data_IF_540855357570
#
_entry.id   IF_540855357570
#
_cell.length_a   1.000
_cell.length_b   1.000
_cell.length_c   1.000
_cell.angle_alpha   90.00
_cell.angle_beta   90.00
_cell.angle_gamma   90.00
#
_symmetry.space_group_name_H-M   'P 1'
#
loop_
_entity.id
_entity.type
_entity.pdbx_description
1 polymer ?
#
# COMPACT_ATOMS: atom_id res chain seq x y z
N UNK A 1 -22.68 -12.71 12.93
CA UNK A 1 -22.28 -14.10 13.93
C UNK A 1 -22.78 -13.97 15.21
N UNK A 2 -23.75 -14.71 15.52
CA UNK A 2 -23.84 -14.50 16.65
C UNK A 2 -22.66 -14.12 18.04
N UNK A 3 -22.37 -13.52 18.26
CA UNK A 3 -21.39 -13.61 19.13
C UNK A 3 -21.63 -14.30 20.65
N UNK A 4 -20.39 -15.03 20.64
CA UNK A 4 -19.92 -16.20 21.60
C UNK A 4 -21.00 -15.58 22.92
N UNK A 5 -21.64 -16.15 23.81
CA UNK A 5 -22.51 -15.82 25.39
C UNK A 5 -21.58 -16.56 26.46
N UNK A 6 -20.80 -15.43 26.56
CA UNK A 6 -19.77 -16.12 27.75
C UNK A 6 -20.64 -16.04 29.25
N UNK A 7 -20.73 -17.06 29.51
CA UNK A 7 -21.38 -17.49 30.48
C UNK A 7 -20.16 -18.03 31.87
N UNK A 8 -20.24 -17.42 32.62
CA UNK A 8 -19.42 -17.91 33.95
C UNK A 8 -20.50 -18.62 35.06
N UNK A 9 -18.97 -19.73 35.75
CA UNK A 9 -19.87 -20.87 36.19
C UNK A 9 -20.06 -19.84 37.81
N UNK A 10 -19.05 -19.15 38.03
CA UNK A 10 -18.90 -18.57 39.68
C UNK A 10 -18.00 -17.12 39.78
N UNK A 11 -18.22 -16.42 40.70
CA UNK A 11 -18.04 -14.56 40.27
C UNK A 11 -16.31 -15.07 40.74
N UNK A 12 -15.78 -13.72 39.40
CA UNK A 12 -14.56 -13.91 40.27
C UNK A 12 -13.66 -12.83 40.46
N UNK A 13 -12.85 -12.66 41.63
CA UNK A 13 -12.57 -11.13 41.99
C UNK A 13 -11.76 -10.49 40.61
N UNK A 14 -12.23 -8.95 40.58
CA UNK A 14 -11.90 -8.03 39.85
C UNK A 14 -11.05 -6.81 40.25
N UNK A 15 -11.45 -5.96 40.95
CA UNK A 15 -10.04 -5.74 41.50
C UNK A 15 -9.99 -6.45 43.12
N UNK A 16 -9.07 -6.71 43.27
CA UNK A 16 -8.50 -6.90 44.85
C UNK A 16 -8.10 -5.79 45.95
N UNK A 17 -8.04 -6.31 47.45
CA UNK A 17 -7.76 -5.03 48.25
C UNK A 17 -6.13 -6.12 48.16
N UNK A 18 -4.85 -5.65 47.92
CA UNK A 18 -3.78 -6.41 48.46
C UNK A 18 -3.14 -6.03 49.59
N UNK A 19 -2.02 -6.78 50.28
CA UNK A 19 -1.74 -6.75 51.52
C UNK A 19 -0.87 -5.32 52.42
N UNK A 20 -1.25 -4.67 51.27
CA UNK A 20 -0.63 -3.07 51.53
C UNK A 20 -2.00 -2.04 51.54
N UNK A 21 -3.03 -2.56 51.34
CA UNK A 21 -3.93 -1.91 51.59
C UNK A 21 -4.15 -1.03 50.02
N UNK A 22 -3.57 -1.70 48.73
CA UNK A 22 -4.20 -0.82 47.28
C UNK A 22 -4.56 -1.59 47.04
N UNK A 23 -5.35 -1.06 45.90
CA UNK A 23 -6.48 -1.54 44.84
C UNK A 23 -5.53 -2.04 43.56
N UNK A 24 -5.76 -3.39 43.15
CA UNK A 24 -5.22 -4.19 42.27
C UNK A 24 -6.15 -4.59 41.59
N UNK A 25 -5.71 -4.57 39.97
CA UNK A 25 -6.98 -5.05 39.33
C UNK A 25 -6.26 -6.77 38.91
N UNK A 26 -7.13 -7.73 39.03
CA UNK A 26 -7.33 -8.90 38.74
C UNK A 26 -6.84 -9.28 37.07
N UNK A 27 -5.81 -9.93 36.74
CA UNK A 27 -5.63 -9.85 35.34
C UNK A 27 -6.32 -11.10 34.84
N UNK A 28 -6.71 -12.22 35.44
CA UNK A 28 -7.47 -13.18 35.14
C UNK A 28 -8.88 -12.85 34.36
N UNK A 29 -9.31 -11.68 35.44
CA UNK A 29 -10.63 -11.65 35.62
C UNK A 29 -10.93 -10.50 34.23
N UNK A 30 -9.55 -9.10 33.57
CA UNK A 30 -9.58 -9.02 32.64
C UNK A 30 -9.43 -10.20 31.45
N UNK A 31 -8.88 -10.96 31.63
CA UNK A 31 -8.71 -11.86 29.92
C UNK A 31 -10.03 -12.31 30.28
N UNK A 32 -10.79 -12.75 30.98
CA UNK A 32 -12.25 -12.89 30.62
C UNK A 32 -13.07 -11.75 30.34
N UNK A 33 -13.54 -10.55 30.81
CA UNK A 33 -13.55 -9.44 29.88
C UNK A 33 -13.55 -9.11 28.52
N UNK A 34 -12.18 -9.50 27.98
CA UNK A 34 -11.53 -9.19 26.40
C UNK A 34 -12.27 -10.49 25.79
N UNK A 35 -12.89 -11.28 25.68
CA UNK A 35 -13.37 -12.56 25.28
C UNK A 35 -14.71 -11.94 25.37
N UNK A 36 -15.23 -11.16 25.75
CA UNK A 36 -16.80 -10.66 25.61
C UNK A 36 -17.14 -9.65 24.68
N UNK A 37 -16.89 -10.26 23.12
CA UNK A 37 -17.85 -9.17 22.49
C UNK A 37 -19.33 -9.29 21.97
N UNK A 38 -20.26 -9.22 23.16
CA UNK A 38 -21.47 -9.25 23.38
C UNK A 38 -21.69 -7.57 23.92
N UNK A 39 -22.74 -7.63 24.16
CA UNK A 39 -22.94 -5.61 24.76
C UNK A 39 -23.12 -5.90 26.37
N UNK A 40 -22.20 -5.18 27.19
CA UNK A 40 -22.28 -5.22 28.79
C UNK A 40 -23.11 -4.38 29.46
N UNK A 41 -24.25 -5.22 30.17
CA UNK A 41 -25.19 -4.41 30.88
C UNK A 41 -24.10 -4.57 32.49
N UNK A 42 -23.73 -3.42 33.12
CA UNK A 42 -23.33 -3.30 34.50
C UNK A 42 -23.93 -3.18 35.29
N UNK A 43 -24.48 -3.73 36.65
CA UNK A 43 -24.57 -3.53 37.42
C UNK A 43 -24.08 -3.70 38.55
N UNK A 44 -24.17 -2.92 39.69
CA UNK A 44 -22.89 -2.75 40.93
C UNK A 44 -24.08 -2.51 41.89
N UNK A 45 -23.91 -3.34 43.11
CA UNK A 45 -23.87 -3.09 44.56
C UNK A 45 -23.37 -2.74 45.61
N UNK A 46 -23.78 -1.15 45.97
CA UNK A 46 -22.57 -0.95 47.20
C UNK A 46 -23.67 -0.46 48.45
N UNK A 47 -23.38 -0.34 49.57
CA UNK A 47 -23.69 0.08 50.64
C UNK A 47 -22.74 -0.66 51.88
N UNK A 48 -23.57 -1.13 53.65
CA UNK A 48 -22.63 -1.21 54.17
C UNK A 48 -21.97 -2.90 54.35
N UNK A 49 -21.08 -2.71 55.17
CA UNK A 49 -21.38 -4.22 55.40
C UNK A 49 -22.45 -5.14 56.06
N UNK A 50 -22.85 -6.33 55.65
CA UNK A 50 -23.62 -7.11 55.70
C UNK A 50 -24.73 -6.25 55.52
N UNK A 51 -25.75 -6.21 54.38
CA UNK A 51 -27.02 -5.49 54.33
C UNK A 51 -27.63 -6.75 53.25
N UNK A 52 -27.11 -7.54 53.05
CA UNK A 52 -27.96 -8.48 51.95
C UNK A 52 -27.40 -8.27 50.62
N UNK A 53 -25.92 -7.34 50.35
CA UNK A 53 -25.86 -7.17 48.62
C UNK A 53 -25.71 -8.40 47.88
N UNK A 54 -24.68 -9.19 48.48
CA UNK A 54 -24.08 -10.50 47.49
C UNK A 54 -25.26 -11.31 47.54
N UNK A 55 -26.65 -11.55 48.48
CA UNK A 55 -27.66 -12.21 47.95
C UNK A 55 -28.65 -11.40 46.71
N UNK A 56 -28.87 -9.97 46.93
CA UNK A 56 -29.44 -9.67 46.34
C UNK A 56 -28.90 -9.74 44.38
N UNK A 57 -27.68 -9.97 44.22
CA UNK A 57 -26.69 -10.09 42.93
C UNK A 57 -26.69 -11.30 42.49
N UNK A 58 -27.11 -12.44 43.49
CA UNK A 58 -27.37 -13.44 43.23
C UNK A 58 -28.73 -13.77 42.52
N UNK A 59 -29.63 -13.14 43.35
CA UNK A 59 -31.24 -13.24 42.85
C UNK A 59 -31.28 -12.62 41.77
N UNK A 60 -30.30 -11.41 41.28
CA UNK A 60 -29.77 -11.01 40.32
C UNK A 60 -29.65 -12.11 38.95
N UNK A 61 -28.57 -12.37 39.04
CA UNK A 61 -28.08 -13.77 38.52
C UNK A 61 -28.54 -14.62 38.10
N UNK A 62 -30.16 -15.13 38.88
CA UNK A 62 -30.86 -15.95 38.54
C UNK A 62 -30.42 -17.27 39.29
N UNK A 63 -29.69 -16.88 40.08
CA UNK A 63 -28.79 -18.08 40.67
C UNK A 63 -28.79 -18.23 42.02
N UNK A 64 -28.80 -19.66 42.59
CA UNK A 64 -28.92 -19.49 43.93
C UNK A 64 -27.48 -20.05 44.65
N UNK A 65 -26.27 -20.06 43.81
CA UNK A 65 -25.18 -19.74 44.51
C UNK A 65 -23.95 -18.75 43.87
N UNK A 66 -23.41 -18.22 44.17
CA UNK A 66 -22.68 -17.62 43.52
C UNK A 66 -21.46 -16.59 44.06
N UNK A 67 -22.02 -15.42 44.45
CA UNK A 67 -21.65 -14.62 45.47
C UNK A 67 -21.46 -15.29 46.98
N UNK A 68 -20.46 -15.38 47.70
CA UNK A 68 -20.30 -16.23 49.26
C UNK A 68 -21.16 -14.97 49.94
N UNK A 69 -22.10 -15.49 50.19
CA UNK A 69 -22.49 -14.86 51.93
C UNK A 69 -21.85 -14.75 52.98
N UNK A 70 -21.69 -13.91 53.82
CA UNK A 70 -20.95 -13.77 54.90
C UNK A 70 -22.09 -14.00 56.15
N UNK A 71 -22.14 -14.90 57.03
CA UNK A 71 -22.62 -15.45 58.13
C UNK A 71 -21.96 -14.50 59.79
N UNK A 72 -20.53 -14.18 59.07
CA UNK A 72 -19.79 -13.94 60.28
C UNK A 72 -19.40 -12.67 60.43
N UNK A 73 -18.98 -12.26 61.63
CA UNK A 73 -18.65 -11.15 61.96
C UNK A 73 -17.18 -10.12 61.08
N UNK A 74 -16.46 -10.90 60.04
CA UNK A 74 -15.84 -10.52 58.86
C UNK A 74 -16.39 -10.21 57.44
N UNK A 75 -15.78 -9.33 57.31
CA UNK A 75 -16.23 -8.99 55.59
C UNK A 75 -15.58 -9.95 55.00
N UNK A 76 -16.03 -10.97 54.67
CA UNK A 76 -15.86 -11.65 53.57
C UNK A 76 -15.93 -11.32 51.43
N UNK A 77 -16.34 -10.26 51.06
CA UNK A 77 -16.12 -9.98 49.82
C UNK A 77 -15.06 -8.50 50.45
N UNK A 78 -13.73 -8.74 49.53
CA UNK A 78 -12.66 -7.54 49.79
C UNK A 78 -12.61 -7.17 48.45
N UNK A 79 -12.52 -5.85 47.98
CA UNK A 79 -12.75 -5.52 46.77
C UNK A 79 -13.95 -5.54 45.76
N UNK A 80 -13.67 -5.49 44.78
CA UNK A 80 -14.99 -5.49 43.85
C UNK A 80 -14.93 -6.83 42.84
N UNK A 81 -16.01 -7.68 43.20
CA UNK A 81 -16.05 -9.27 42.06
C UNK A 81 -16.99 -8.88 41.49
N UNK A 82 -16.72 -9.67 40.29
CA UNK A 82 -17.63 -9.59 39.23
C UNK A 82 -18.27 -10.63 38.74
N UNK A 83 -19.53 -11.03 37.84
CA UNK A 83 -19.90 -11.86 37.54
C UNK A 83 -20.56 -11.73 36.12
N UNK A 84 -20.11 -12.34 35.34
CA UNK A 84 -20.93 -12.63 34.15
C UNK A 84 -21.68 -13.29 33.83
N UNK A 85 -23.11 -12.88 33.25
CA UNK A 85 -24.20 -13.94 33.14
C UNK A 85 -24.74 -13.49 31.59
N UNK A 86 -25.15 -14.39 31.25
CA UNK A 86 -26.08 -14.17 29.59
C UNK A 86 -27.44 -12.92 30.36
N UNK A 87 -27.65 -12.21 29.57
CA UNK A 87 -28.76 -11.14 30.25
C UNK A 87 -30.06 -11.94 29.97
N UNK A 88 -31.00 -11.32 31.06
CA UNK A 88 -32.02 -12.17 31.01
C UNK A 88 -32.99 -12.24 29.76
N UNK A 89 -33.54 -11.53 29.30
CA UNK A 89 -34.19 -10.71 28.44
C UNK A 89 -33.46 -10.71 26.94
N UNK A 90 -32.17 -10.56 26.80
CA UNK A 90 -31.49 -10.06 25.79
C UNK A 90 -30.87 -11.12 25.11
N UNK A 91 -30.27 -11.54 24.04
CA UNK A 91 -29.79 -12.48 23.64
C UNK A 91 -28.28 -12.59 23.48
N UNK A 92 -28.36 -11.02 22.98
CA UNK A 92 -26.87 -10.62 22.09
C UNK A 92 -26.64 -9.53 23.51
N UNK A 93 -26.67 -9.65 25.10
CA UNK A 93 -26.22 -8.82 25.97
C UNK A 93 -25.61 -9.51 26.91
N UNK A 94 -24.52 -9.10 27.57
CA UNK A 94 -24.08 -10.08 29.05
C UNK A 94 -24.16 -8.91 29.60
N UNK A 95 -24.47 -9.67 31.04
CA UNK A 95 -25.02 -8.98 32.29
C UNK A 95 -23.64 -9.20 32.93
N UNK A 96 -23.22 -7.79 33.37
CA UNK A 96 -21.99 -7.99 34.46
C UNK A 96 -22.32 -7.49 35.94
N UNK A 97 -22.50 -8.05 36.57
CA UNK A 97 -23.03 -8.33 38.18
C UNK A 97 -21.53 -7.90 39.32
N UNK A 98 -21.64 -6.71 39.40
CA UNK A 98 -20.70 -6.11 40.61
C UNK A 98 -20.86 -6.07 41.61
N UNK A 99 -20.44 -7.11 42.74
CA UNK A 99 -20.31 -7.39 43.92
C UNK A 99 -19.56 -6.53 45.09
N UNK A 100 -19.81 -5.34 45.48
CA UNK A 100 -18.57 -4.40 46.22
C UNK A 100 -18.26 -4.89 47.60
N UNK A 101 -17.43 -5.09 48.06
CA UNK A 101 -16.96 -4.74 49.61
C UNK A 101 -18.26 -3.80 50.16
N UNK A 102 -18.32 -4.35 51.44
CA UNK A 102 -18.95 -3.51 52.28
C UNK A 102 -17.92 -2.37 53.20
N UNK A 103 -18.93 -0.78 53.15
CA UNK A 103 -18.01 0.45 53.40
C UNK A 103 -18.41 0.41 55.15
N UNK A 104 -17.32 0.91 55.65
CA UNK A 104 -17.02 0.67 57.07
C UNK A 104 -17.00 -0.17 57.66
N UNK A 105 -16.54 -1.01 57.20
CA UNK A 105 -16.45 -2.57 58.12
C UNK A 105 -14.79 -2.02 59.11
N UNK A 106 -15.26 -1.98 60.51
CA UNK A 106 -14.48 -1.41 61.93
C UNK A 106 -13.23 -2.35 61.70
N UNK A 107 -13.02 -3.63 60.88
CA UNK A 107 -12.09 -4.60 60.97
C UNK A 107 -10.75 -4.30 60.24
N UNK A 108 -11.01 -3.18 59.22
CA UNK A 108 -10.61 -2.77 58.35
C UNK A 108 -9.58 -1.92 58.25
N UNK A 109 -9.71 -0.56 59.26
CA UNK A 109 -9.14 0.56 59.14
C UNK A 109 -8.77 1.60 58.70
N UNK A 110 -9.47 1.13 57.04
CA UNK A 110 -9.33 2.26 55.80
C UNK A 110 -10.07 2.76 55.27
N UNK A 111 -10.61 3.92 55.28
CA UNK A 111 -11.78 4.48 54.75
C UNK A 111 -11.44 4.88 53.68
N UNK A 112 -9.97 5.12 53.26
CA UNK A 112 -9.87 5.80 51.54
C UNK A 112 -9.82 4.44 50.78
N UNK A 113 -9.99 3.30 50.78
CA UNK A 113 -10.55 2.37 49.79
C UNK A 113 -11.57 2.24 50.04
N UNK A 114 -12.85 2.51 50.75
CA UNK A 114 -14.35 2.09 50.85
C UNK A 114 -14.61 3.56 49.60
N UNK A 115 -13.70 4.70 49.64
CA UNK A 115 -14.53 5.82 48.91
C UNK A 115 -13.43 5.47 47.19
N UNK A 116 -12.84 4.90 47.13
CA UNK A 116 -12.44 4.23 45.70
C UNK A 116 -13.34 3.24 45.49
N UNK A 117 -13.65 2.52 46.11
CA UNK A 117 -14.39 1.21 45.62
C UNK A 117 -15.68 1.79 45.66
N UNK A 118 -16.22 2.74 46.11
CA UNK A 118 -17.46 3.35 45.63
C UNK A 118 -17.51 3.82 44.31
N UNK A 119 -16.87 4.83 44.41
CA UNK A 119 -16.27 5.19 42.83
C UNK A 119 -15.97 4.75 41.75
N UNK A 120 -15.64 3.99 42.12
CA UNK A 120 -15.29 2.83 40.88
C UNK A 120 -16.40 1.73 40.31
N UNK A 121 -17.42 1.77 41.49
CA UNK A 121 -18.69 1.40 41.25
C UNK A 121 -19.24 2.29 40.40
N UNK A 122 -19.60 3.23 40.72
CA UNK A 122 -20.26 4.18 40.26
C UNK A 122 -19.85 4.32 38.54
N UNK A 123 -18.17 4.49 38.27
CA UNK A 123 -17.51 4.62 36.83
C UNK A 123 -18.04 3.37 35.97
N UNK A 124 -18.18 2.47 36.93
CA UNK A 124 -18.01 1.06 35.78
C UNK A 124 -19.80 0.43 35.36
N UNK A 125 -20.62 1.19 36.53
CA UNK A 125 -21.81 0.74 36.64
C UNK A 125 -22.69 1.37 35.32
N UNK A 126 -23.69 0.67 34.60
CA UNK A 126 -24.73 1.59 34.07
C UNK A 126 -26.02 1.61 35.10
N UNK A 127 -25.95 0.66 35.83
CA UNK A 127 -27.13 0.81 37.16
C UNK A 127 -26.53 0.46 38.54
N UNK A 128 -26.67 1.24 39.59
CA UNK A 128 -25.82 1.31 40.78
C UNK A 128 -27.01 1.36 41.88
N UNK A 129 -27.06 0.24 42.77
CA UNK A 129 -27.53 -0.56 43.30
C UNK A 129 -27.46 0.14 44.94
N UNK A 130 -27.88 0.98 45.56
CA UNK A 130 -27.17 1.66 46.81
C UNK A 130 -28.10 0.67 47.85
N UNK A 131 -27.59 -0.33 48.54
CA UNK A 131 -28.29 -1.00 49.90
C UNK A 131 -27.93 -0.62 51.02
N UNK A 132 -29.02 0.09 51.43
CA UNK A 132 -29.11 0.39 52.92
C UNK A 132 -30.20 -0.34 53.53
N UNK A 133 -29.76 -0.50 55.08
CA UNK A 133 -31.16 -1.60 55.78
C UNK A 133 -31.83 -0.24 57.07
N UNK A 134 -33.11 -0.83 56.80
CA UNK A 134 -33.61 0.17 57.54
C UNK A 134 -34.19 1.31 56.96
N UNK A 135 -35.27 2.64 57.63
CA UNK A 135 -35.24 3.92 56.77
C UNK A 135 -33.73 4.72 56.24
N UNK A 136 -34.13 5.49 55.38
CA UNK A 136 -33.57 6.56 54.66
C UNK A 136 -33.46 7.37 56.16
N UNK A 137 -32.95 7.40 56.78
CA UNK A 137 -32.16 8.26 57.68
C UNK A 137 -30.88 9.45 57.63
N UNK A 138 -30.75 10.17 58.45
CA UNK A 138 -29.73 11.26 58.46
C UNK A 138 -28.26 10.80 58.27
N UNK A 139 -28.18 9.39 59.06
CA UNK A 139 -27.10 8.47 59.36
C UNK A 139 -26.57 8.22 58.04
N UNK A 140 -27.99 7.52 57.25
CA UNK A 140 -27.81 6.80 56.14
C UNK A 140 -27.26 7.83 55.28
N UNK A 141 -27.82 9.18 54.66
CA UNK A 141 -27.21 10.23 54.02
C UNK A 141 -26.12 10.92 54.27
N UNK A 142 -25.67 11.24 55.75
CA UNK A 142 -24.46 12.02 56.52
C UNK A 142 -23.12 11.35 55.77
N UNK A 143 -23.61 9.87 55.63
CA UNK A 143 -22.43 8.88 55.24
C UNK A 143 -21.81 8.57 53.83
N UNK A 144 -22.26 10.31 53.26
CA UNK A 144 -22.08 11.09 51.57
C UNK A 144 -21.64 11.93 52.19
N UNK A 145 -20.61 12.44 53.01
CA UNK A 145 -20.19 13.77 53.31
C UNK A 145 -20.67 15.12 54.63
N UNK A 146 -20.18 15.76 54.72
CA UNK A 146 -20.50 17.08 56.06
C UNK A 146 -21.28 18.04 55.97
N UNK A 147 -21.08 18.76 57.41
CA UNK A 147 -22.47 19.42 58.30
C UNK A 147 -23.49 20.58 57.44
N UNK A 148 -23.40 21.42 56.63
CA UNK A 148 -24.62 22.21 56.17
C UNK A 148 -24.54 22.14 54.34
N UNK A 149 -23.53 22.03 54.17
CA UNK A 149 -23.93 21.67 52.69
C UNK A 149 -24.26 19.77 52.42
N UNK A 150 -23.70 19.36 54.19
CA UNK A 150 -24.24 17.68 54.36
C UNK A 150 -25.85 17.49 54.03
N UNK A 151 -26.50 18.00 53.66
CA UNK A 151 -28.09 17.78 53.99
C UNK A 151 -28.50 18.00 52.45
N UNK A 152 -28.21 19.15 51.55
CA UNK A 152 -28.77 19.33 49.79
C UNK A 152 -28.11 18.61 49.44
N UNK A 153 -26.55 18.89 49.37
CA UNK A 153 -25.38 18.26 48.72
C UNK A 153 -25.17 16.68 48.41
N UNK A 154 -25.29 15.78 49.17
CA UNK A 154 -25.87 14.11 48.30
C UNK A 154 -27.13 14.25 47.94
N UNK A 155 -28.49 14.80 48.53
CA UNK A 155 -29.37 14.88 47.60
C UNK A 155 -29.76 15.41 46.52
N UNK A 156 -29.22 16.71 46.39
CA UNK A 156 -28.31 17.20 44.92
C UNK A 156 -27.87 16.56 44.24
N UNK A 157 -26.51 15.44 44.66
CA UNK A 157 -25.66 14.83 43.87
C UNK A 157 -26.23 13.68 43.87
N UNK A 158 -27.33 13.12 44.52
CA UNK A 158 -27.69 11.58 43.64
C UNK A 158 -29.28 12.60 42.68
N UNK A 159 -30.09 13.72 43.41
CA UNK A 159 -30.50 13.99 42.04
C UNK A 159 -29.79 14.55 40.83
N UNK A 160 -29.10 15.19 40.28
CA UNK A 160 -28.19 15.64 39.18
C UNK A 160 -27.12 14.63 38.72
N UNK A 161 -26.92 13.69 39.41
CA UNK A 161 -25.48 12.44 39.22
C UNK A 161 -26.61 10.89 38.53
N UNK A 162 -27.48 11.21 39.48
CA UNK A 162 -28.22 10.17 39.48
C UNK A 162 -29.36 9.60 38.75
N UNK A 163 -29.61 9.78 37.52
CA UNK A 163 -30.86 9.77 37.18
C UNK A 163 -31.38 9.22 35.95
N UNK A 164 -32.03 8.29 35.56
CA UNK A 164 -33.54 7.97 36.46
C UNK A 164 -32.93 7.09 38.15
N UNK A 165 -33.73 7.26 38.72
CA UNK A 165 -33.59 6.58 40.13
C UNK A 165 -35.22 6.06 40.62
N UNK A 166 -34.80 5.01 41.09
CA UNK A 166 -35.92 3.41 42.02
C UNK A 166 -35.69 3.77 43.38
N UNK A 167 -36.64 3.19 43.90
CA UNK A 167 -36.68 2.77 45.50
C UNK A 167 -37.25 1.49 45.86
N UNK A 168 -36.74 0.68 46.15
CA UNK A 168 -37.40 -0.51 46.39
C UNK A 168 -36.99 -1.04 48.34
N UNK A 169 -38.12 -1.56 48.67
CA UNK A 169 -38.59 -1.84 50.13
C UNK A 169 -38.50 -3.30 49.89
N UNK A 170 -37.64 -3.74 50.97
CA UNK A 170 -37.56 -4.96 51.21
C UNK A 170 -38.17 -5.51 52.70
N UNK A 171 -39.01 -6.30 52.85
CA UNK A 171 -39.42 -6.95 54.07
C UNK A 171 -38.24 -8.12 54.69
N UNK A 172 -38.15 -8.09 55.77
CA UNK A 172 -37.05 -9.01 56.32
C UNK A 172 -37.66 -10.09 55.81
N UNK A 173 -36.55 -11.05 55.07
CA UNK A 173 -36.40 -12.02 54.27
C UNK A 173 -37.24 -13.24 54.86
N UNK A 174 -36.36 -13.60 56.16
CA UNK A 174 -36.90 -14.81 57.44
C UNK A 174 -36.68 -14.45 58.85
N UNK A 175 -37.46 -15.37 59.50
CA UNK A 175 -36.46 -15.10 61.18
C UNK A 175 -34.99 -14.90 60.98
N UNK A 176 -34.78 -14.37 62.28
CA UNK A 176 -33.48 -14.55 62.69
C UNK A 176 -32.43 -15.35 62.75
N UNK A 177 -33.00 -16.98 63.15
CA UNK A 177 -32.55 -17.94 63.02
C UNK A 177 -32.11 -18.75 61.79
N UNK A 178 -32.80 -18.61 61.14
CA UNK A 178 -32.75 -18.71 59.55
C UNK A 178 -31.83 -17.85 59.15
N UNK A 179 -32.25 -16.59 58.88
CA UNK A 179 -30.66 -15.81 58.27
C UNK A 179 -29.73 -16.60 58.60
N UNK A 180 -28.74 -16.68 59.28
CA UNK A 180 -27.54 -17.79 59.55
C UNK A 180 -27.09 -18.15 58.83
N UNK A 181 -28.54 -19.26 58.07
CA UNK A 181 -28.21 -20.20 57.01
C UNK A 181 -29.07 -19.37 55.50
N UNK A 182 -28.67 -18.21 55.40
CA UNK A 182 -29.64 -17.70 54.23
C UNK A 182 -29.03 -18.43 53.16
N UNK A 183 -27.68 -19.07 52.91
CA UNK A 183 -27.32 -19.94 51.56
C UNK A 183 -27.90 -21.62 51.16
N UNK A 184 -28.27 -21.91 52.19
CA UNK A 184 -29.41 -23.28 51.99
C UNK A 184 -30.51 -22.72 52.23
N UNK A 185 -31.21 -21.46 52.10
CA UNK A 185 -33.14 -21.38 52.25
C UNK A 185 -33.29 -21.20 50.93
N UNK A 186 -34.41 -22.04 50.23
CA UNK A 186 -34.97 -21.70 49.37
C UNK A 186 -36.04 -20.60 49.65
N UNK A 187 -37.11 -20.18 48.44
CA UNK A 187 -38.13 -19.15 48.04
C UNK A 187 -39.36 -19.87 48.86
N UNK A 188 -39.59 -21.15 49.18
CA UNK A 188 -40.79 -21.56 49.54
C UNK A 188 -40.18 -21.73 51.28
N UNK A 189 -38.66 -21.02 52.07
CA UNK A 189 -38.23 -20.89 53.33
C UNK A 189 -38.62 -19.66 53.52
N UNK A 190 -38.36 -18.55 52.83
CA UNK A 190 -38.56 -17.21 52.73
C UNK A 190 -40.03 -16.61 52.77
N UNK A 191 -40.74 -15.23 53.37
CA UNK A 191 -41.36 -14.37 53.85
C UNK A 191 -42.07 -14.11 52.20
N UNK A 192 -43.14 -15.05 51.90
CA UNK A 192 -43.83 -14.42 50.74
C UNK A 192 -43.57 -13.05 49.74
N UNK A 193 -44.28 -12.17 50.70
CA UNK A 193 -44.17 -10.63 50.38
C UNK A 193 -42.51 -10.27 49.90
N UNK A 194 -41.39 -10.76 50.62
CA UNK A 194 -40.08 -10.63 50.35
C UNK A 194 -39.71 -10.86 48.72
N UNK A 195 -40.28 -12.74 48.71
CA UNK A 195 -40.06 -13.18 47.41
C UNK A 195 -40.47 -12.18 46.23
N UNK A 196 -41.80 -11.75 47.07
CA UNK A 196 -42.33 -10.48 45.63
C UNK A 196 -41.81 -9.77 45.04
N UNK A 197 -41.23 -9.20 46.26
CA UNK A 197 -40.54 -8.11 46.44
C UNK A 197 -39.11 -8.24 45.41
N UNK A 198 -38.61 -9.14 46.16
CA UNK A 198 -36.88 -9.65 45.19
C UNK A 198 -37.35 -9.92 43.85
N UNK A 199 -38.64 -10.65 43.58
CA UNK A 199 -38.66 -10.71 42.11
C UNK A 199 -39.02 -9.16 41.41
N UNK A 200 -39.96 -8.02 42.12
CA UNK A 200 -40.34 -7.12 41.28
C UNK A 200 -39.10 -6.48 41.35
N UNK A 201 -38.07 -5.95 42.03
CA UNK A 201 -36.87 -5.64 41.59
C UNK A 201 -35.78 -6.43 40.70
N UNK A 202 -35.78 -7.52 40.26
CA UNK A 202 -35.09 -8.29 38.78
C UNK A 202 -36.15 -7.88 38.05
N UNK A 203 -37.23 -8.01 38.05
CA UNK A 203 -37.94 -8.03 36.81
C UNK A 203 -38.68 -6.51 36.54
N UNK A 204 -37.52 -5.65 36.81
CA UNK A 204 -38.07 -4.44 37.13
C UNK A 204 -37.32 -3.50 35.08
N UNK A 205 -38.88 -3.75 34.63
CA UNK A 205 -38.51 -3.26 32.69
C UNK A 205 -37.98 -1.57 32.47
N UNK A 206 -38.33 -0.56 33.89
CA UNK A 206 -38.08 0.44 33.72
C UNK A 206 -35.78 0.62 33.33
N UNK A 207 -35.28 -0.29 34.58
CA UNK A 207 -34.14 -0.68 34.08
C UNK A 207 -33.27 -0.57 32.61
N UNK A 208 -34.24 -1.38 31.79
CA UNK A 208 -33.81 -1.68 30.72
C UNK A 208 -34.35 -0.77 29.39
N UNK A 209 -35.16 -0.19 29.66
CA UNK A 209 -35.49 1.13 28.60
C UNK A 209 -34.15 2.20 28.52
N UNK A 210 -33.90 2.67 29.87
CA UNK A 210 -32.83 3.72 30.28
C UNK A 210 -31.38 3.26 29.94
N UNK A 211 -31.24 1.89 30.14
CA UNK A 211 -30.18 1.35 29.88
C UNK A 211 -29.58 1.23 28.31
N UNK A 212 -30.98 0.68 27.92
CA UNK A 212 -30.80 0.77 26.09
C UNK A 212 -30.64 2.58 25.72
N UNK A 213 -30.84 3.54 26.04
CA UNK A 213 -30.98 5.15 25.59
C UNK A 213 -29.81 4.84 25.97
N UNK A 214 -28.62 4.50 27.32
CA UNK A 214 -27.48 4.98 27.31
C UNK A 214 -26.57 3.62 26.14
N UNK A 215 -26.92 3.19 25.75
CA UNK A 215 -25.91 2.25 24.84
C UNK A 215 -26.23 2.37 23.89
N UNK A 216 -27.35 3.13 23.36
CA UNK A 216 -27.41 3.99 21.69
C UNK A 216 -26.33 5.03 22.05
N UNK A 217 -26.40 5.80 23.15
CA UNK A 217 -25.71 6.66 23.41
C UNK A 217 -23.83 6.34 23.43
N UNK A 218 -23.73 5.59 23.99
CA UNK A 218 -22.24 4.75 23.70
C UNK A 218 -21.86 3.74 22.21
N UNK A 219 -22.57 3.35 21.81
CA UNK A 219 -22.53 2.97 20.18
C UNK A 219 -22.21 4.37 19.43
N UNK A 220 -23.23 5.42 19.64
CA UNK A 220 -22.87 6.53 18.94
C UNK A 220 -21.68 6.89 18.95
N UNK A 221 -21.56 7.32 20.36
CA UNK A 221 -19.86 8.14 20.80
C UNK A 221 -18.40 6.83 20.61
N UNK A 222 -18.74 5.77 21.02
CA UNK A 222 -17.50 4.44 20.09
C UNK A 222 -17.73 4.69 18.88
N UNK A 223 -18.70 4.46 18.24
CA UNK A 223 -18.88 4.33 16.69
C UNK A 223 -17.63 5.70 16.04
N UNK A 224 -18.37 7.47 16.52
CA UNK A 224 -17.40 8.21 16.17
C UNK A 224 -16.22 8.34 16.50
N UNK A 225 -16.02 7.76 17.72
CA UNK A 225 -14.09 7.84 18.27
C UNK A 225 -13.40 6.78 17.47
N UNK A 226 -14.20 5.64 16.73
CA UNK A 226 -13.79 4.52 16.09
C UNK A 226 -13.41 5.23 14.39
N UNK A 227 -14.15 6.00 14.30
CA UNK A 227 -13.93 6.44 12.76
C UNK A 227 -13.13 7.63 12.74
N UNK A 228 -13.20 8.24 13.78
CA UNK A 228 -12.07 9.38 13.45
C UNK A 228 -10.84 8.68 13.91
N UNK A 229 -10.35 7.58 14.58
CA UNK A 229 -9.09 7.16 14.80
C UNK A 229 -8.57 6.40 13.07
N UNK A 230 -9.49 5.51 12.61
CA UNK A 230 -9.53 5.42 11.63
C UNK A 230 -9.27 6.36 10.14
N UNK A 231 -9.74 7.73 10.30
CA UNK A 231 -9.61 8.47 9.63
C UNK A 231 -8.12 9.20 9.87
N UNK A 232 -7.61 9.15 11.02
CA UNK A 232 -6.48 9.47 11.19
C UNK A 232 -5.15 8.64 11.04
N UNK A 233 -5.40 6.96 11.79
CA UNK A 233 -4.46 5.82 11.27
C UNK A 233 -4.51 5.71 9.62
N UNK A 234 -5.23 5.81 8.83
CA UNK A 234 -5.49 5.27 7.52
C UNK A 234 -5.38 7.01 7.00
N UNK A 235 -5.01 7.84 7.45
CA UNK A 235 -4.90 9.06 6.43
C UNK A 235 -3.84 8.86 5.38
N UNK A 236 -2.49 8.59 5.54
CA UNK A 236 -1.45 8.53 4.71
C UNK A 236 -1.85 7.69 3.44
N UNK A 237 -2.18 6.68 3.92
CA UNK A 237 -3.42 5.24 2.66
C UNK A 237 -3.96 6.21 1.62
N UNK A 238 -4.76 6.75 2.75
CA UNK A 238 -6.09 7.48 1.84
C UNK A 238 -5.64 8.68 0.44
N UNK A 239 -4.61 9.16 0.79
CA UNK A 239 -3.57 10.23 0.33
C UNK A 239 -3.02 9.21 -0.84
N UNK A 240 -2.11 8.76 -0.66
CA UNK A 240 -1.54 7.78 -1.89
C UNK A 240 -3.09 7.19 -2.37
N UNK A 241 -3.66 6.55 -2.43
CA UNK A 241 -4.69 6.23 -3.24
C UNK A 241 -5.49 7.36 -4.09
N UNK A 242 -5.33 8.57 -3.49
CA UNK A 242 -5.76 9.62 -4.08
C UNK A 242 -5.21 10.16 -5.14
N UNK A 243 -3.86 10.62 -4.67
CA UNK A 243 -3.01 11.40 -5.35
C UNK A 243 -2.38 9.72 -6.75
N UNK A 244 -2.94 8.87 -6.87
CA UNK A 244 -2.31 6.99 -7.75
C UNK A 244 -0.97 6.77 -7.61
N UNK A 245 -0.47 6.89 -6.53
CA UNK A 245 0.44 6.84 -5.74
C UNK A 245 0.46 4.95 -5.63
N UNK A 246 -0.59 4.22 -5.95
CA UNK A 246 -1.01 2.64 -5.70
C UNK A 246 -0.55 2.28 -6.84
N UNK A 247 -1.23 3.45 -8.07
CA UNK A 247 -1.38 2.94 -10.08
C UNK A 247 0.10 2.76 -10.37
N UNK A 248 0.98 2.21 -10.14
CA UNK A 248 2.26 1.66 -10.57
C UNK A 248 2.83 0.56 -10.97
N UNK A 249 3.77 0.04 -11.61
CA UNK A 249 4.10 -1.37 -11.53
C UNK A 249 4.17 -2.05 -10.35
N UNK A 250 3.60 -3.05 -9.52
CA UNK A 250 4.20 -3.55 -8.35
C UNK A 250 3.43 -2.81 -7.08
N UNK A 251 2.55 -1.63 -7.66
CA UNK A 251 1.85 -0.82 -6.46
C UNK A 251 0.82 -1.63 -5.28
N UNK A 252 -0.11 -2.67 -6.01
CA UNK A 252 -1.17 -3.59 -5.26
C UNK A 252 -0.35 -3.82 -3.80
N UNK A 253 0.96 -4.64 -4.31
CA UNK A 253 1.65 -5.67 -3.23
C UNK A 253 1.91 -4.29 -2.12
N UNK A 254 2.44 -3.00 -2.28
CA UNK A 254 2.57 -1.76 -1.20
C UNK A 254 1.54 -1.52 -0.97
N UNK A 255 -0.07 -1.40 -1.33
CA UNK A 255 -1.27 -1.55 -0.89
C UNK A 255 -1.78 -2.34 0.19
N UNK A 256 -1.53 -3.99 -0.11
CA UNK A 256 -1.50 -4.60 0.87
C UNK A 256 -1.21 -4.21 2.27
N UNK A 257 0.80 -4.28 1.88
CA UNK A 257 1.11 -3.80 3.16
C UNK A 257 0.91 -2.76 4.12
N UNK A 258 0.66 -1.70 3.37
CA UNK A 258 0.28 -0.53 4.23
C UNK A 258 -1.38 -1.06 4.52
N UNK A 259 -1.82 -1.44 4.26
CA UNK A 259 -3.35 -2.00 4.75
C UNK A 259 -3.57 -2.76 6.02
N UNK A 260 -2.42 -3.57 5.71
CA UNK A 260 -1.99 -4.75 6.60
C UNK A 260 -1.61 -4.18 8.26
N UNK A 261 -0.28 -3.22 7.87
CA UNK A 261 0.27 -2.27 9.04
C UNK A 261 -0.89 -1.23 9.83
N UNK A 262 -1.56 -0.52 8.85
CA UNK A 262 -2.44 0.44 9.45
C UNK A 262 -3.56 -0.38 10.42
N UNK A 263 -3.81 -1.83 9.47
CA UNK A 263 -5.15 -2.67 10.81
C UNK A 263 -3.91 -2.97 11.78
N UNK A 264 -2.74 -3.30 11.37
CA UNK A 264 -2.14 -3.43 13.27
C UNK A 264 -2.31 -2.58 14.11
N UNK A 265 -2.20 -1.47 13.37
CA UNK A 265 -1.95 -0.07 14.30
C UNK A 265 -3.23 0.43 15.09
N UNK A 266 -4.12 0.31 14.26
CA UNK A 266 -5.51 0.34 14.59
C UNK A 266 -5.77 -0.53 15.83
N UNK A 267 -5.64 -2.18 15.43
CA UNK A 267 -5.92 -3.42 16.65
C UNK A 267 -5.08 -3.12 17.66
N UNK A 268 -3.73 -2.41 17.32
CA UNK A 268 -2.70 -2.27 19.48
C UNK A 268 -3.17 -1.48 19.83
N UNK A 269 -4.21 0.13 19.44
CA UNK A 269 -4.54 0.91 19.93
C UNK A 269 -5.41 0.77 21.32
N UNK A 270 -5.72 0.83 22.43
CA UNK A 270 -6.56 0.77 23.38
C UNK A 270 -7.84 1.83 23.24
N UNK A 271 -8.65 1.94 23.96
CA UNK A 271 -10.07 2.34 24.48
C UNK A 271 -10.80 2.87 23.14
N UNK A 272 -10.97 1.53 22.14
CA UNK A 272 -12.11 1.85 20.77
C UNK A 272 -13.30 1.94 21.16
N UNK A 273 -14.02 1.11 21.98
CA UNK A 273 -15.04 1.20 22.79
C UNK A 273 -15.86 -0.12 22.25
N UNK A 274 -16.98 -0.53 22.47
CA UNK A 274 -17.72 -1.26 21.21
C UNK A 274 -18.18 -1.50 20.43
N UNK A 275 -18.08 -0.54 19.24
CA UNK A 275 -17.97 -0.60 17.90
C UNK A 275 -16.61 -0.90 17.20
N UNK A 276 -15.37 -0.69 18.08
CA UNK A 276 -14.23 -1.38 16.82
C UNK A 276 -14.30 -2.38 15.94
N UNK A 277 -14.48 -3.66 16.21
CA UNK A 277 -14.49 -4.34 15.48
C UNK A 277 -15.38 -4.17 14.31
N UNK A 278 -16.66 -3.71 14.04
CA UNK A 278 -17.42 -3.38 13.24
C UNK A 278 -17.28 -2.51 12.53
N UNK A 279 -16.90 -0.91 13.03
CA UNK A 279 -16.14 0.12 12.04
C UNK A 279 -14.96 -0.55 10.93
N UNK A 280 -13.67 -1.05 11.93
CA UNK A 280 -12.65 -1.63 11.27
C UNK A 280 -13.44 -2.34 9.94
N UNK A 281 -14.55 -3.17 10.35
CA UNK A 281 -14.78 -4.52 9.31
C UNK A 281 -14.99 -3.81 7.90
N UNK A 282 -16.14 -2.82 8.31
CA UNK A 282 -16.95 -2.12 7.30
C UNK A 282 -16.31 -1.21 6.23
N UNK A 283 -14.89 -0.61 6.45
CA UNK A 283 -14.20 0.12 6.43
C UNK A 283 -12.97 -0.73 5.41
N UNK A 284 -12.39 -1.95 5.82
CA UNK A 284 -12.34 -2.53 5.12
C UNK A 284 -12.95 -3.30 3.73
N UNK A 285 -13.90 -3.85 4.41
CA UNK A 285 -14.86 -4.35 3.12
C UNK A 285 -15.43 -3.20 1.67
N UNK A 286 -15.06 -1.79 2.30
CA UNK A 286 -15.24 -0.98 1.55
C UNK A 286 -14.15 -0.66 1.07
N UNK A 287 -12.77 -0.82 1.39
CA UNK A 287 -11.43 -0.84 1.01
C UNK A 287 -11.20 -2.11 -0.23
N UNK A 288 -11.89 -2.95 0.06
CA UNK A 288 -11.88 -4.25 -0.69
C UNK A 288 -11.88 -3.90 -2.07
N UNK A 289 -13.11 -3.15 -2.41
CA UNK A 289 -13.27 -2.57 -3.96
C UNK A 289 -12.17 -1.91 -4.62
N UNK A 290 -11.60 -0.77 -3.77
CA UNK A 290 -9.89 0.13 -4.34
C UNK A 290 -9.68 -0.84 -4.23
N UNK A 291 -9.03 -2.08 -3.51
CA UNK A 291 -8.19 -2.97 -4.18
C UNK A 291 -8.03 -3.84 -5.05
N UNK A 292 -9.08 -4.12 -5.19
CA UNK A 292 -9.08 -4.87 -6.95
C UNK A 292 -9.12 -4.25 -8.03
N UNK A 293 -9.30 -2.70 -8.34
CA UNK A 293 -9.17 -1.41 -9.03
C UNK A 293 -7.27 -1.19 -9.07
N UNK A 294 -7.02 -1.50 -8.06
CA UNK A 294 -5.59 -0.99 -8.11
C UNK A 294 -4.61 -2.54 -8.73
N UNK A 295 -5.35 -3.47 -8.31
CA UNK A 295 -4.57 -4.60 -8.54
C UNK A 295 -4.74 -4.96 -10.65
N UNK A 296 -5.89 -4.27 -10.71
CA UNK A 296 -6.34 -4.39 -12.59
C UNK A 296 -5.62 -3.55 -12.94
N UNK A 297 -5.23 -1.83 -12.36
CA UNK A 297 -4.03 -1.30 -13.18
C UNK A 297 -3.31 -2.18 -12.99
N UNK A 298 -2.43 -2.07 -11.90
CA UNK A 298 -0.86 -2.68 -11.52
C UNK A 298 -0.78 -3.42 -12.88
N UNK A 299 -1.68 -4.93 -13.02
CA UNK A 299 -1.79 -5.69 -14.15
C UNK A 299 -1.15 -5.24 -15.34
N UNK A 300 -2.11 -4.12 -15.58
CA UNK A 300 -2.41 -3.84 -17.01
C UNK A 300 -0.72 -2.94 -17.16
N UNK A 301 -0.66 -2.06 -16.12
CA UNK A 301 0.66 -1.66 -16.07
C UNK A 301 1.74 -2.06 -16.50
N UNK A 302 1.91 -3.08 -15.64
CA UNK A 302 3.42 -3.89 -15.60
C UNK A 302 3.21 -4.74 -17.02
N UNK A 303 2.08 -5.59 -17.63
CA UNK A 303 2.19 -5.95 -18.90
C UNK A 303 2.72 -4.80 -20.28
N UNK A 304 2.17 -3.33 -19.80
CA UNK A 304 2.18 -2.42 -21.11
C UNK A 304 3.73 -2.02 -20.99
N UNK A 305 4.99 -2.14 -19.69
CA UNK A 305 5.91 -1.52 -19.44
C UNK A 305 6.80 -3.17 -19.90
N UNK A 306 6.17 -4.37 -20.13
CA UNK A 306 6.81 -5.66 -20.62
C UNK A 306 7.52 -4.96 -21.86
N UNK A 307 5.98 -4.92 -22.67
CA UNK A 307 5.46 -4.79 -24.23
C UNK A 307 6.48 -3.39 -24.47
N UNK A 308 6.70 -2.34 -23.97
CA UNK A 308 7.13 -1.30 -24.20
C UNK A 308 8.89 -1.44 -24.73
N UNK A 309 9.37 -2.23 -23.43
CA UNK A 309 10.87 -2.60 -23.54
C UNK A 309 11.01 -4.08 -24.71
N UNK A 310 10.16 -4.76 -24.52
CA UNK A 310 10.15 -5.72 -25.81
C UNK A 310 10.53 -4.84 -27.59
N UNK A 311 9.49 -3.65 -27.22
CA UNK A 311 9.48 -3.01 -28.44
C UNK A 311 10.65 -2.43 -28.91
N UNK A 312 11.09 -1.94 -28.02
CA UNK A 312 12.53 -0.85 -27.90
C UNK A 312 14.07 -2.25 -28.13
N UNK A 313 13.74 -3.38 -27.34
CA UNK A 313 14.90 -4.20 -27.29
C UNK A 313 14.65 -4.51 -29.11
N UNK A 314 13.55 -4.58 -29.86
CA UNK A 314 13.45 -5.10 -30.98
C UNK A 314 13.92 -4.03 -32.19
N UNK A 315 13.78 -2.60 -31.88
CA UNK A 315 13.78 -1.55 -32.02
C UNK A 315 15.53 -1.65 -32.72
N UNK A 316 16.43 -1.86 -31.50
CA UNK A 316 17.42 -1.45 -31.10
C UNK A 316 17.81 -2.31 -32.24
N UNK A 317 17.25 -4.24 -32.26
CA UNK A 317 18.27 -5.16 -32.93
C UNK A 317 17.88 -4.67 -34.40
N UNK A 318 16.94 -4.29 -34.49
CA UNK A 318 16.40 -3.66 -36.27
C UNK A 318 17.44 -2.58 -36.58
N UNK A 319 17.63 -1.78 -35.53
CA UNK A 319 18.50 -0.71 -36.19
C UNK A 319 20.27 -1.30 -36.34
N UNK A 320 20.26 -1.93 -35.27
CA UNK A 320 21.94 -3.10 -35.48
C UNK A 320 21.96 -3.74 -36.29
N UNK A 321 21.15 -4.41 -37.22
CA UNK A 321 21.14 -4.84 -38.32
C UNK A 321 20.72 -4.49 -39.33
N UNK A 322 20.16 -3.12 -39.63
CA UNK A 322 20.34 -2.26 -40.68
C UNK A 322 21.46 -0.89 -40.70
N UNK A 323 22.41 -0.90 -40.04
CA UNK A 323 23.64 -0.70 -39.85
C UNK A 323 24.17 -1.56 -40.42
N UNK A 324 24.43 -2.79 -39.86
CA UNK A 324 25.43 -3.86 -40.16
C UNK A 324 25.16 -4.02 -41.45
N UNK A 325 24.16 -4.16 -42.42
CA UNK A 325 23.51 -3.96 -44.08
C UNK A 325 24.51 -2.88 -44.58
N UNK A 326 24.30 -1.57 -44.34
CA UNK A 326 24.82 -0.51 -44.77
C UNK A 326 26.27 -0.78 -45.16
N UNK A 327 26.78 -0.88 -43.75
CA UNK A 327 28.21 -1.06 -43.57
C UNK A 327 28.77 -1.70 -44.42
N UNK A 328 27.84 -3.61 -45.05
CA UNK A 328 27.95 -4.39 -45.92
C UNK A 328 28.06 -3.96 -46.97
N UNK A 329 27.45 -3.16 -47.52
CA UNK A 329 26.96 -2.62 -48.76
C UNK A 329 28.00 -1.24 -49.40
N UNK A 330 28.11 -0.61 -48.59
CA UNK A 330 29.49 0.00 -48.47
C UNK A 330 30.45 -0.27 -48.77
N UNK A 331 30.95 -1.32 -48.41
CA UNK A 331 32.21 -2.05 -48.23
C UNK A 331 32.10 -2.72 -49.39
N UNK A 332 30.97 -3.51 -49.86
CA UNK A 332 31.51 -3.80 -51.63
C UNK A 332 31.24 -3.00 -52.70
N UNK A 333 30.38 -1.95 -52.00
CA UNK A 333 30.68 -0.84 -53.18
C UNK A 333 32.17 -0.17 -53.60
N UNK A 334 32.92 -0.43 -52.11
CA UNK A 334 34.09 0.65 -52.64
C UNK A 334 34.92 -0.95 -52.82
N UNK A 335 34.81 -1.76 -52.42
CA UNK A 335 35.65 -3.15 -53.35
C UNK A 335 35.77 -3.03 -54.92
N UNK A 336 33.87 -2.76 -55.32
CA UNK A 336 34.07 -2.37 -56.93
C UNK A 336 34.60 -1.54 -56.83
N UNK A 337 34.70 -0.57 -56.70
CA UNK A 337 35.61 1.10 -57.24
C UNK A 337 36.77 0.48 -57.68
N UNK A 338 37.73 0.24 -56.31
CA UNK A 338 39.19 -0.09 -56.21
C UNK A 338 39.29 -1.09 -57.26
N UNK A 339 38.81 -2.25 -57.36
CA UNK A 339 38.67 -3.38 -58.77
C UNK A 339 38.77 -2.43 -60.26
N UNK A 340 37.53 -1.29 -60.00
CA UNK A 340 37.49 -0.57 -61.35
C UNK A 340 38.59 -0.08 -61.53
N UNK A 341 38.74 0.68 -60.86
CA UNK A 341 40.40 1.88 -60.75
C UNK A 341 41.51 0.91 -61.03
N UNK A 342 42.07 0.27 -60.63
CA UNK A 342 42.83 -0.81 -60.56
C UNK A 342 42.90 -1.36 -62.35
N UNK A 343 41.60 -1.48 -62.82
CA UNK A 343 41.48 -1.94 -64.36
C UNK A 343 41.54 -0.67 -65.29
N UNK A 344 41.56 0.08 -65.10
CA UNK A 344 41.64 1.50 -65.60
C UNK A 344 42.95 1.94 -65.54
N UNK A 345 44.01 2.06 -64.23
CA UNK A 345 45.09 2.18 -64.14
C UNK A 345 46.16 1.14 -65.11
N UNK A 346 45.60 -0.03 -64.66
CA UNK A 346 46.17 -1.41 -65.89
C UNK A 346 46.34 -0.56 -67.14
N UNK A 347 45.16 -0.15 -67.35
CA UNK A 347 44.79 0.12 -69.37
C UNK A 347 45.46 0.78 -69.47
N UNK A 348 45.44 2.50 -68.73
CA UNK A 348 46.46 3.89 -68.75
C UNK A 348 48.20 3.12 -68.87
N UNK A 349 48.57 2.32 -67.97
CA UNK A 349 49.95 2.31 -68.33
C UNK A 349 50.33 1.53 -69.16
N UNK A 350 49.31 0.82 -69.91
CA UNK A 350 49.75 0.08 -71.37
C UNK A 350 49.75 0.98 -72.16
N UNK A 351 48.60 1.99 -72.56
CA UNK A 351 48.65 2.83 -73.61
C UNK A 351 49.94 3.71 -73.66
N UNK A 352 50.17 4.36 -72.28
CA UNK A 352 51.62 5.45 -72.26
C UNK A 352 52.48 4.13 -72.70
N UNK A 353 53.03 2.95 -72.33
CA UNK A 353 53.86 2.17 -72.93
C UNK A 353 53.89 2.10 -74.73
N UNK A 354 52.63 1.94 -74.73
CA UNK A 354 52.51 1.79 -76.44
C UNK A 354 53.21 2.88 -77.09
N UNK A 355 52.55 3.90 -76.67
CA UNK A 355 52.50 5.27 -77.38
C UNK A 355 54.25 5.68 -76.48
N UNK A 356 54.79 5.33 -75.94
CA UNK A 356 56.22 5.81 -75.78
C UNK A 356 57.14 4.92 -76.78
N UNK A 357 56.47 3.52 -76.93
CA UNK A 357 57.33 2.63 -78.50
C UNK A 357 57.43 3.66 -79.56
N UNK A 358 56.19 3.81 -80.08
CA UNK A 358 56.19 4.46 -81.34
C UNK A 358 56.71 6.05 -81.51
N UNK A 359 56.79 7.16 -80.34
CA UNK A 359 57.42 8.10 -80.45
C UNK A 359 58.99 8.15 -80.66
N UNK A 360 59.71 6.32 -79.95
CA UNK A 360 60.83 5.97 -80.32
C UNK A 360 61.43 5.38 -81.75
N UNK A 361 59.95 4.64 -82.19
CA UNK A 361 59.96 4.27 -83.92
C UNK A 361 60.42 5.10 -84.43
N UNK A 362 59.28 6.45 -84.11
CA UNK A 362 59.40 7.35 -85.04
C UNK A 362 60.58 8.33 -84.93
N UNK A 363 61.40 8.50 -83.67
CA UNK A 363 62.61 8.79 -83.52
C UNK A 363 63.75 8.44 -83.91
N UNK A 364 63.84 7.14 -84.20
CA UNK A 364 64.89 6.01 -85.15
C UNK A 364 64.61 6.40 -86.54
N UNK A 365 63.44 6.47 -86.92
CA UNK A 365 63.75 7.06 -88.61
C UNK A 365 63.95 8.34 -89.14
N UNK A 366 63.51 9.43 -88.56
CA UNK A 366 64.06 10.41 -88.37
C UNK A 366 65.76 10.64 -88.21
N UNK A 367 66.39 9.70 -87.26
CA UNK A 367 67.51 9.32 -87.15
C UNK A 367 68.19 8.96 -88.56
N UNK A 368 67.70 7.80 -88.63
CA UNK A 368 68.21 7.22 -90.01
C UNK A 368 68.25 8.47 -91.30
N UNK A 369 66.88 8.94 -91.08
CA UNK A 369 67.11 10.07 -92.60
C UNK A 369 67.89 11.18 -92.55
N UNK A 370 68.12 11.78 -91.24
CA UNK A 370 69.24 12.82 -91.29
C UNK A 370 70.59 12.24 -91.76
N UNK A 371 71.10 11.01 -91.29
CA UNK A 371 72.40 10.32 -91.07
C UNK A 371 72.61 10.19 -93.53
N UNK A 372 71.46 9.48 -93.81
CA UNK A 372 71.42 9.59 -95.20
C UNK A 372 71.48 10.67 -95.88
N UNK A 373 70.83 11.85 -95.29
CA UNK A 373 71.33 13.23 -95.70
C UNK A 373 72.48 13.35 -95.61
N UNK A 374 73.00 13.38 -94.57
CA UNK A 374 74.83 14.03 -94.75
C UNK A 374 75.80 13.24 -95.41
N UNK A 375 75.29 11.78 -95.66
CA UNK A 375 76.05 11.03 -96.54
C UNK A 375 76.02 11.27 -97.84
N UNK A 376 74.97 11.74 -98.58
CA UNK A 376 74.97 12.51 -99.66
C UNK A 376 75.16 13.83 -100.00
N UNK A 377 75.03 14.90 -99.17
CA UNK A 377 75.97 15.64 -98.89
C UNK A 377 77.03 15.45 -99.14
N UNK A 378 78.24 14.66 -98.56
CA UNK A 378 79.50 14.63 -98.85
C UNK A 378 79.83 13.89 -99.85
N UNK A 379 79.02 13.17 -100.98
CA UNK A 379 78.95 12.80 -102.42
C UNK A 379 78.71 14.05 -103.49
N UNK A 380 78.61 15.15 -102.94
CA UNK A 380 78.62 15.98 -103.92
C UNK A 380 76.92 15.80 -104.73
N UNK A 381 75.98 15.66 -104.13
CA UNK A 381 74.67 15.08 -105.14
C UNK A 381 73.81 16.60 -104.40
N UNK A 382 73.48 17.83 -104.78
CA UNK A 382 73.56 19.02 -103.97
C UNK A 382 71.80 18.91 -104.48
N UNK A 383 71.22 18.56 -105.55
CA UNK A 383 69.74 18.38 -105.29
C UNK A 383 69.14 17.44 -104.92
N UNK A 384 69.81 16.25 -104.63
CA UNK A 384 68.75 15.21 -103.83
C UNK A 384 68.87 15.44 -102.32
N UNK A 385 69.99 15.42 -102.01
CA UNK A 385 70.24 16.12 -100.46
C UNK A 385 68.70 17.63 -100.40
N UNK A 386 68.12 18.67 -101.33
CA UNK A 386 67.44 19.64 -101.46
C UNK A 386 66.28 18.70 -101.31
N UNK A 387 65.77 17.68 -102.34
CA UNK A 387 64.34 16.52 -102.16
C UNK A 387 64.45 16.36 -100.99
N UNK A 388 64.99 15.23 -100.28
CA UNK A 388 65.65 14.52 -98.98
C UNK A 388 65.25 15.43 -97.89
N UNK A 389 65.69 16.74 -97.46
CA UNK A 389 65.22 18.20 -96.98
C UNK A 389 63.74 18.56 -96.39
N UNK A 390 63.21 18.42 -97.91
CA UNK A 390 61.41 18.57 -98.02
C UNK A 390 60.95 16.89 -97.03
N UNK A 391 61.19 16.11 -97.31
CA UNK A 391 60.85 15.20 -96.85
C UNK A 391 60.79 14.69 -95.10
N UNK A 392 62.24 15.31 -94.86
CA UNK A 392 63.13 15.76 -93.44
C UNK A 392 62.06 16.80 -93.05
N UNK A 393 61.59 17.89 -93.34
CA UNK A 393 60.72 19.09 -92.94
C UNK A 393 59.41 18.36 -92.90
N UNK A 394 58.97 17.89 -93.81
CA UNK A 394 57.44 17.04 -93.77
C UNK A 394 57.14 16.05 -92.37
N UNK A 395 58.13 15.57 -92.53
CA UNK A 395 58.24 14.42 -91.34
C UNK A 395 58.16 15.30 -89.74
N UNK A 396 58.96 16.44 -89.83
CA UNK A 396 59.48 17.38 -88.57
C UNK A 396 58.03 17.83 -88.09
N UNK A 397 57.69 18.50 -89.41
CA UNK A 397 56.48 19.26 -88.98
C UNK A 397 54.84 17.79 -88.66
N UNK A 398 54.81 16.69 -89.24
CA UNK A 398 54.28 15.75 -88.75
C UNK A 398 54.25 15.89 -87.25
N UNK A 399 55.31 15.45 -86.91
CA UNK A 399 55.77 15.27 -85.23
C UNK A 399 55.38 16.45 -84.52
N UNK A 400 55.63 17.70 -84.98
CA UNK A 400 55.14 18.21 -84.27
C UNK A 400 53.64 18.84 -83.78
N UNK A 401 52.59 18.23 -84.91
CA UNK A 401 51.63 18.35 -84.88
C UNK A 401 50.77 17.43 -84.33
N UNK A 402 51.88 15.85 -84.15
CA UNK A 402 51.27 14.62 -83.08
C UNK A 402 51.41 15.11 -81.84
N UNK A 403 52.53 15.71 -81.57
CA UNK A 403 52.91 16.17 -80.17
C UNK A 403 52.36 17.13 -79.62
N UNK A 404 51.86 18.15 -80.68
CA UNK A 404 50.58 19.44 -79.89
C UNK A 404 49.45 18.76 -79.87
N UNK A 405 48.78 17.64 -80.50
CA UNK A 405 47.46 17.19 -80.34
C UNK A 405 47.74 16.19 -79.33
N UNK A 406 48.95 15.75 -78.95
CA UNK A 406 48.88 14.74 -77.65
C UNK A 406 48.59 15.12 -76.32
N UNK A 407 48.49 15.85 -75.66
CA UNK A 407 48.00 16.37 -74.47
C UNK A 407 46.25 16.67 -74.30
N UNK A 408 45.97 17.09 -75.91
CA UNK A 408 44.77 17.47 -76.17
C UNK A 408 43.24 16.01 -76.19
N UNK A 409 44.22 14.98 -76.90
CA UNK A 409 43.66 13.95 -76.90
C UNK A 409 43.53 13.12 -75.77
N UNK A 410 44.92 13.62 -75.18
CA UNK A 410 44.74 12.77 -73.76
C UNK A 410 43.71 12.77 -72.99
N UNK A 411 43.58 14.09 -72.72
CA UNK A 411 42.65 15.17 -72.20
C UNK A 411 41.58 14.46 -72.47
N UNK A 412 40.88 14.73 -73.82
CA UNK A 412 39.69 14.16 -74.40
C UNK A 412 39.31 12.75 -74.33
N UNK A 413 40.05 11.95 -73.95
CA UNK A 413 39.71 10.42 -73.80
C UNK A 413 39.65 10.14 -72.29
N UNK A 414 40.40 11.02 -71.35
CA UNK A 414 40.13 11.05 -70.03
C UNK A 414 38.54 11.48 -69.76
N UNK A 415 38.24 12.54 -70.23
CA UNK A 415 36.72 13.13 -70.35
C UNK A 415 36.07 12.25 -70.01
N UNK A 416 36.12 11.75 -71.72
CA UNK A 416 35.37 10.84 -72.28
C UNK A 416 35.08 9.56 -71.35
N UNK A 417 36.13 9.02 -70.78
CA UNK A 417 36.10 7.72 -69.95
C UNK A 417 35.62 8.19 -68.92
N UNK A 418 36.06 9.36 -68.25
CA UNK A 418 34.91 9.94 -66.77
C UNK A 418 33.78 9.89 -67.07
N UNK A 419 33.70 10.59 -68.17
CA UNK A 419 31.69 10.73 -68.35
C UNK A 419 31.13 9.66 -68.81
N UNK A 420 31.74 8.12 -69.50
CA UNK A 420 30.95 7.10 -69.52
C UNK A 420 31.10 6.33 -68.01
N UNK A 421 31.96 6.11 -67.36
CA UNK A 421 31.97 5.71 -65.87
C UNK A 421 30.83 6.13 -65.36
N UNK A 422 30.46 7.22 -65.05
CA UNK A 422 29.91 7.94 -63.92
C UNK A 422 28.40 7.30 -64.58
N UNK A 423 28.09 6.78 -66.05
CA UNK A 423 26.70 6.18 -66.55
C UNK A 423 26.53 5.01 -65.97
N UNK A 424 27.62 4.12 -65.75
CA UNK A 424 27.41 2.91 -65.32
C UNK A 424 27.42 2.33 -63.89
N UNK A 425 27.38 3.82 -62.84
CA UNK A 425 27.16 3.40 -61.87
C UNK A 425 25.43 2.86 -61.51
N UNK A 426 25.27 1.94 -60.73
CA UNK A 426 23.91 1.47 -60.56
C UNK A 426 23.51 2.60 -59.28
N UNK A 427 22.48 3.11 -59.73
CA UNK A 427 21.55 3.69 -58.64
C UNK A 427 21.39 5.00 -58.90
N UNK A 428 21.42 6.17 -60.31
CA UNK A 428 20.85 7.27 -60.38
C UNK A 428 20.15 6.96 -62.25
N UNK A 429 18.16 6.94 -61.75
CA UNK A 429 17.80 7.36 -63.13
C UNK A 429 17.48 8.87 -63.41
N UNK A 430 17.91 9.40 -64.28
CA UNK A 430 16.73 10.11 -64.53
C UNK A 430 16.27 10.01 -65.89
N UNK A 431 14.63 9.66 -66.48
CA UNK A 431 14.52 9.89 -67.61
C UNK A 431 14.83 10.75 -68.59
N UNK A 432 15.63 9.89 -69.44
CA UNK A 432 16.10 10.79 -71.03
C UNK A 432 16.40 9.51 -72.15
N UNK A 433 14.87 9.23 -72.69
CA UNK A 433 14.52 8.59 -73.98
C UNK A 433 15.20 9.30 -75.00
N UNK A 434 16.60 8.97 -75.88
CA UNK A 434 16.62 9.60 -77.41
C UNK A 434 17.78 9.61 -77.71
N UNK A 435 19.32 9.26 -76.49
CA UNK A 435 20.72 9.18 -77.60
C UNK A 435 21.27 7.85 -77.61
N UNK A 436 20.56 6.60 -76.83
CA UNK A 436 20.97 5.27 -76.87
C UNK A 436 21.64 4.62 -78.38
N UNK A 437 21.32 5.47 -79.28
CA UNK A 437 21.44 4.94 -80.42
C UNK A 437 22.43 5.55 -81.55
N UNK A 438 23.24 6.46 -81.09
CA UNK A 438 24.24 7.17 -82.40
C UNK A 438 25.61 6.94 -81.64
N UNK A 439 25.97 6.29 -80.54
CA UNK A 439 27.50 6.03 -80.03
C UNK A 439 27.91 4.76 -80.91
N UNK A 440 27.28 3.67 -81.51
CA UNK A 440 28.13 2.46 -82.30
C UNK A 440 28.31 2.77 -83.21
N UNK A 441 28.23 3.92 -83.79
CA UNK A 441 28.20 4.06 -85.41
C UNK A 441 29.90 4.80 -86.40
N UNK A 442 30.35 5.09 -84.83
CA UNK A 442 31.34 6.16 -85.33
C UNK A 442 32.66 5.62 -84.66
N UNK A 443 33.28 4.03 -84.45
CA UNK A 443 33.91 3.56 -83.67
C UNK A 443 34.65 2.51 -84.66
N UNK A 444 34.10 2.10 -86.21
CA UNK A 444 34.79 1.44 -86.46
C UNK A 444 34.52 1.78 -88.81
#
# INVERSE_FOLDING_TARGET
MAGQTVSMKEPVCLIENDSDGKLRVVRSALDILDQIDQHVVVVAVVGLYRTGKSYLMNKLAGERKGFALGATIQSKTKGIWMWCVPHPEKRDHTLVLLDTEGLGDVEKGDEENDNWIFSLAVLLSSTLVYNSLGTIDNNALEKLQSKVQQYNLPRSCLRNYFSPRWCFVFERPASRDKMRRMEELTDADLEPSFVEQAKEFCDHKVLQEEYEKICERNYKESQKACESKIECIFAPMEEQIRDGSYMTPGGYKVYCNDLKLATSEYRSEGGRGVKAKDVLKEYLERKASIGQAILSADQSLTEAEQRAEAEEARREASERENRAMEEQLERLRADQLRTYEENVNQLMDRMERDSRNAVAEHDRVLQARLKEQSDLLQQGFDDKASQMQREIDALKDAKAQEEENRPSFISKALDTVGTAATMFLPGIFPKLEGMAVKFFSKLF
#
